data_IF_931013884949
#
_entry.id   IF_931013884949
#
_cell.length_a   1.000
_cell.length_b   1.000
_cell.length_c   1.000
_cell.angle_alpha   90.00
_cell.angle_beta   90.00
_cell.angle_gamma   90.00
#
_symmetry.space_group_name_H-M   'P 1'
#
loop_
_entity.id
_entity.type
_entity.pdbx_description
1 polymer ?
#
# COMPACT_ATOMS: atom_id res chain seq x y z
N UNK A 1 12.58 46.63 -10.91
CA UNK A 1 11.73 45.94 -11.71
C UNK A 1 12.98 44.56 -12.12
N UNK A 2 12.44 43.19 -11.10
CA UNK A 2 13.08 41.95 -11.47
C UNK A 2 12.69 41.18 -12.51
N UNK A 3 13.47 40.33 -13.40
CA UNK A 3 13.44 39.73 -13.86
C UNK A 3 12.87 38.62 -13.30
N UNK A 4 11.74 37.47 -14.09
CA UNK A 4 10.98 36.63 -13.64
C UNK A 4 11.45 35.81 -14.52
N UNK A 5 12.72 35.24 -13.97
CA UNK A 5 13.68 33.65 -14.75
C UNK A 5 12.42 32.37 -14.61
N UNK A 6 11.59 32.45 -15.89
CA UNK A 6 10.66 31.50 -16.28
C UNK A 6 11.17 31.01 -16.69
N UNK A 7 12.10 29.17 -16.27
CA UNK A 7 12.61 28.01 -16.71
C UNK A 7 11.11 27.19 -16.89
N UNK A 8 10.74 27.30 -18.13
CA UNK A 8 10.04 26.92 -18.71
C UNK A 8 10.49 25.68 -18.80
N UNK A 9 10.18 24.46 -17.69
CA UNK A 9 10.54 22.95 -17.73
C UNK A 9 10.17 22.39 -19.49
N UNK A 10 11.10 22.14 -20.11
CA UNK A 10 10.28 21.54 -21.82
C UNK A 10 10.52 19.92 -21.46
N UNK A 11 9.68 19.29 -22.32
CA UNK A 11 9.56 18.08 -22.35
C UNK A 11 10.85 17.35 -23.09
N UNK A 12 11.56 16.25 -22.01
CA UNK A 12 13.01 15.52 -22.72
C UNK A 12 13.11 14.84 -23.73
N UNK A 13 11.44 14.72 -24.09
CA UNK A 13 11.14 13.89 -25.37
C UNK A 13 11.01 14.69 -26.93
N UNK A 14 9.75 15.23 -26.53
CA UNK A 14 9.75 16.45 -27.59
C UNK A 14 9.93 17.92 -27.80
N UNK A 15 10.52 18.51 -26.69
CA UNK A 15 10.58 20.00 -26.80
C UNK A 15 9.44 20.61 -26.75
N UNK A 16 8.51 20.12 -25.73
CA UNK A 16 6.95 21.08 -25.90
C UNK A 16 6.77 21.07 -24.26
N UNK A 17 6.51 21.97 -23.74
CA UNK A 17 5.56 22.33 -22.63
C UNK A 17 5.13 21.50 -21.69
N UNK A 18 5.98 20.79 -20.78
CA UNK A 18 4.38 19.60 -20.13
C UNK A 18 3.81 20.59 -19.52
N UNK A 19 2.59 20.19 -19.54
CA UNK A 19 1.08 20.52 -18.90
C UNK A 19 1.23 21.15 -17.57
N UNK A 20 2.05 20.13 -16.94
CA UNK A 20 2.52 20.40 -15.57
C UNK A 20 4.19 20.92 -15.19
N UNK A 21 3.99 22.23 -14.37
CA UNK A 21 6.09 22.57 -14.07
C UNK A 21 6.25 20.99 -13.43
N UNK A 22 5.93 19.97 -12.89
CA UNK A 22 6.49 19.29 -11.76
C UNK A 22 6.68 17.91 -12.91
N UNK A 23 6.35 18.31 -14.51
CA UNK A 23 6.67 16.52 -15.60
C UNK A 23 7.48 16.93 -15.89
N UNK A 24 8.36 16.05 -16.57
CA UNK A 24 9.54 15.91 -17.22
C UNK A 24 9.35 15.89 -18.74
N UNK A 25 7.80 15.46 -18.82
CA UNK A 25 7.32 14.56 -20.35
C UNK A 25 5.85 15.32 -20.53
N UNK A 26 5.95 15.67 -21.47
CA UNK A 26 4.12 16.11 -22.20
C UNK A 26 3.27 14.95 -22.08
N UNK A 27 1.95 15.75 -22.09
CA UNK A 27 1.20 14.40 -21.75
C UNK A 27 0.93 13.30 -22.92
N UNK A 28 1.35 13.82 -24.53
CA UNK A 28 1.37 12.93 -25.32
C UNK A 28 2.57 12.18 -25.35
N UNK A 29 3.76 12.46 -24.81
CA UNK A 29 5.01 11.37 -24.55
C UNK A 29 4.78 10.61 -23.30
N UNK A 30 4.05 11.29 -22.55
CA UNK A 30 3.93 10.29 -21.33
C UNK A 30 2.82 9.12 -21.84
N UNK A 31 1.71 9.36 -22.48
CA UNK A 31 0.42 8.63 -23.33
C UNK A 31 1.43 7.70 -23.63
N UNK A 32 2.42 8.11 -25.12
CA UNK A 32 3.05 6.89 -25.84
C UNK A 32 4.27 6.34 -24.75
N UNK A 33 4.34 6.38 -24.20
CA UNK A 33 5.03 5.46 -22.90
C UNK A 33 4.70 4.27 -22.20
N UNK A 34 3.95 4.98 -21.38
CA UNK A 34 2.80 4.49 -20.70
C UNK A 34 2.27 3.18 -21.69
N UNK A 35 1.47 3.71 -22.53
CA UNK A 35 1.02 2.60 -23.80
C UNK A 35 1.87 1.83 -24.42
N UNK A 36 2.99 2.10 -24.67
CA UNK A 36 4.34 1.56 -25.44
C UNK A 36 4.43 0.09 -24.06
N UNK A 37 4.96 0.54 -23.04
CA UNK A 37 5.42 0.17 -22.00
C UNK A 37 4.22 -0.97 -20.95
N UNK A 38 2.79 -0.51 -21.82
CA UNK A 38 1.72 -1.25 -20.98
C UNK A 38 1.36 -2.60 -22.24
N UNK A 39 1.85 -2.08 -23.61
CA UNK A 39 1.51 -3.29 -24.95
C UNK A 39 2.77 -4.02 -24.63
N UNK A 40 4.20 -3.89 -24.33
CA UNK A 40 5.45 -4.49 -24.02
C UNK A 40 5.07 -5.52 -23.28
N UNK A 41 4.18 -5.16 -21.91
CA UNK A 41 4.24 -5.75 -20.80
C UNK A 41 2.64 -6.01 -20.17
N UNK A 42 1.87 -6.33 -21.16
CA UNK A 42 0.15 -6.47 -21.33
C UNK A 42 -0.36 -7.86 -20.41
N UNK A 43 0.60 -8.58 -19.88
CA UNK A 43 0.35 -10.14 -19.42
C UNK A 43 1.42 -9.94 -18.09
N UNK A 44 1.83 -9.49 -17.28
CA UNK A 44 2.83 -8.92 -16.85
C UNK A 44 2.56 -7.67 -15.97
N UNK A 45 1.47 -7.03 -16.76
CA UNK A 45 0.87 -5.83 -16.08
C UNK A 45 -0.57 -6.72 -14.97
N UNK A 46 -0.91 -7.09 -16.27
CA UNK A 46 -2.07 -7.87 -15.40
C UNK A 46 -2.26 -8.52 -14.33
N UNK A 47 -0.92 -9.56 -14.39
CA UNK A 47 -1.13 -10.44 -13.55
C UNK A 47 -0.31 -9.54 -12.00
N UNK A 48 0.64 -8.39 -12.37
CA UNK A 48 0.60 -7.41 -10.97
C UNK A 48 -0.63 -6.73 -10.67
N UNK A 49 -1.83 -6.56 -11.65
CA UNK A 49 -3.20 -5.57 -11.12
C UNK A 49 -4.04 -6.77 -10.04
N UNK A 50 -3.79 -7.85 -10.81
CA UNK A 50 -4.80 -9.10 -10.25
C UNK A 50 -4.29 -9.95 -9.35
N UNK A 51 -3.21 -10.45 -9.36
CA UNK A 51 -2.37 -10.64 -7.90
C UNK A 51 -3.20 -10.41 -6.75
N UNK A 52 -3.53 -11.25 -5.76
CA UNK A 52 -3.95 -11.14 -4.51
C UNK A 52 -4.90 -9.75 -4.11
N UNK A 53 -6.06 -10.04 -5.00
CA UNK A 53 -6.87 -9.10 -5.24
C UNK A 53 -8.32 -9.62 -4.60
N UNK A 54 -8.84 -9.05 -3.92
CA UNK A 54 -9.47 -9.41 -2.56
C UNK A 54 -9.44 -8.29 -1.66
N UNK A 55 -10.42 -8.76 -0.48
CA UNK A 55 -10.05 -7.57 0.94
C UNK A 55 -9.51 -8.43 1.60
N UNK A 56 -8.20 -7.28 2.10
CA UNK A 56 -7.36 -8.01 3.08
C UNK A 56 -7.04 -7.16 4.34
N UNK A 57 -6.94 -7.36 6.05
CA UNK A 57 -6.33 -6.44 6.81
C UNK A 57 -4.68 -6.80 6.81
N UNK A 58 -3.96 -5.92 6.99
CA UNK A 58 -2.71 -6.18 7.15
C UNK A 58 -2.09 -5.12 8.54
N UNK A 59 -1.11 -5.94 9.00
CA UNK A 59 -0.35 -5.11 10.75
C UNK A 59 1.16 -5.51 10.65
N UNK A 60 1.91 -4.29 11.00
CA UNK A 60 3.33 -4.46 10.58
C UNK A 60 3.57 -4.85 12.17
N UNK A 61 4.42 -5.53 12.36
CA UNK A 61 5.32 -5.70 13.91
C UNK A 61 6.39 -5.14 14.42
N UNK A 62 6.88 -5.14 15.58
CA UNK A 62 7.91 -5.64 15.48
C UNK A 62 8.77 -6.42 16.51
N UNK A 63 9.81 -6.77 16.67
CA UNK A 63 10.65 -7.77 17.06
C UNK A 63 10.05 -8.31 18.48
N UNK A 64 8.92 -7.95 18.93
CA UNK A 64 8.76 -7.89 20.23
C UNK A 64 7.19 -8.18 20.25
N UNK A 65 6.81 -8.53 18.72
CA UNK A 65 5.25 -8.72 18.48
C UNK A 65 4.47 -7.70 18.33
N UNK A 66 4.78 -6.25 19.09
CA UNK A 66 3.64 -5.10 19.18
C UNK A 66 3.76 -4.57 17.94
N UNK A 67 2.54 -4.18 17.53
CA UNK A 67 1.60 -3.27 16.41
C UNK A 67 2.25 -2.50 16.04
N UNK A 68 2.47 -1.60 15.63
CA UNK A 68 2.72 -0.85 14.89
C UNK A 68 1.98 -0.08 14.20
N UNK A 69 1.49 -0.66 12.95
CA UNK A 69 0.78 -0.09 12.13
C UNK A 69 -0.23 -0.98 11.23
N UNK A 70 -1.73 -0.86 11.51
CA UNK A 70 -2.35 -1.37 11.04
C UNK A 70 -3.36 -0.80 9.79
N UNK A 71 -3.61 -1.69 8.71
CA UNK A 71 -4.11 -0.81 7.51
C UNK A 71 -4.99 -2.14 6.66
N UNK A 72 -5.66 -1.18 5.77
CA UNK A 72 -6.53 -2.42 5.06
C UNK A 72 -6.13 -2.31 3.42
N UNK A 73 -6.69 -3.31 2.34
CA UNK A 73 -6.47 -3.09 0.90
C UNK A 73 -7.52 -4.04 0.33
N UNK A 74 -7.43 -3.89 -1.17
CA UNK A 74 -8.18 -4.49 -2.10
C UNK A 74 -7.31 -5.31 -2.85
N UNK A 75 -6.16 -4.80 -2.86
CA UNK A 75 -4.77 -5.61 -3.29
C UNK A 75 -3.53 -5.88 -2.64
N UNK A 76 -3.11 -6.73 -1.98
CA UNK A 76 -2.48 -7.10 -0.98
C UNK A 76 -0.75 -6.47 -1.32
N UNK A 77 -0.21 -7.50 -2.22
CA UNK A 77 0.83 -7.21 -3.01
C UNK A 77 0.73 -5.58 -3.68
N UNK A 78 0.18 -4.92 -4.00
CA UNK A 78 0.73 -4.02 -4.55
C UNK A 78 0.78 -2.67 -3.23
N UNK A 79 -0.16 -3.20 -2.01
CA UNK A 79 0.19 -2.49 -1.09
C UNK A 79 1.19 -2.30 -0.25
N UNK A 80 1.83 -3.73 0.00
CA UNK A 80 2.79 -3.71 0.78
C UNK A 80 3.41 -3.47 -0.08
N UNK A 81 3.91 -3.58 -1.28
CA UNK A 81 5.08 -3.43 -2.42
C UNK A 81 5.29 -1.84 -2.27
N UNK A 82 4.27 -0.97 -2.32
CA UNK A 82 3.84 0.50 -2.15
C UNK A 82 4.54 0.63 -0.83
N UNK A 83 4.59 0.10 -0.13
CA UNK A 83 4.79 0.38 2.03
C UNK A 83 6.44 0.32 1.75
N UNK A 84 6.96 -1.14 1.49
CA UNK A 84 8.41 -1.26 1.67
C UNK A 84 9.40 -0.51 0.29
N UNK A 85 8.81 0.08 -0.57
CA UNK A 85 9.42 1.34 -1.34
C UNK A 85 9.29 2.68 -0.97
N UNK A 86 8.41 2.68 -0.01
CA UNK A 86 8.74 4.06 0.63
C UNK A 86 7.61 5.15 0.05
N UNK A 87 6.77 4.39 -0.77
CA UNK A 87 5.64 5.44 -1.66
C UNK A 87 4.33 5.29 -1.22
N UNK A 88 4.47 5.25 0.30
CA UNK A 88 3.05 5.47 1.46
C UNK A 88 3.45 6.27 2.48
N UNK A 89 1.88 6.68 2.89
CA UNK A 89 2.18 7.04 4.55
C UNK A 89 2.96 6.85 5.75
N UNK A 90 2.94 5.39 5.49
CA UNK A 90 4.11 4.72 6.76
C UNK A 90 5.45 4.92 5.89
N UNK A 91 6.15 5.55 5.16
CA UNK A 91 7.12 5.39 4.39
C UNK A 91 8.62 5.62 5.42
N UNK A 92 8.31 6.34 6.54
CA UNK A 92 9.18 6.57 7.84
C UNK A 92 9.72 5.64 8.39
N UNK A 93 8.51 4.82 8.98
CA UNK A 93 8.60 3.63 9.67
C UNK A 93 9.55 2.49 8.62
N UNK A 94 9.15 2.32 7.17
CA UNK A 94 9.90 1.38 6.33
C UNK A 94 11.10 1.52 6.41
N UNK A 95 11.49 2.87 6.64
CA UNK A 95 12.94 2.96 6.20
C UNK A 95 13.90 2.66 7.67
N UNK A 96 12.87 2.60 9.12
CA UNK A 96 13.44 2.88 10.37
C UNK A 96 13.69 0.74 10.38
N UNK A 97 14.84 0.70 11.42
CA UNK A 97 14.88 -0.93 11.51
C UNK A 97 13.91 -1.48 12.67
N UNK A 98 12.43 -0.72 13.41
CA UNK A 98 12.06 -0.27 14.19
C UNK A 98 10.94 -1.85 13.97
N UNK A 99 10.44 -1.92 12.60
CA UNK A 99 9.61 -3.03 12.44
C UNK A 99 10.35 -4.44 11.70
N UNK A 100 9.88 -5.24 12.13
CA UNK A 100 10.25 -6.61 11.83
C UNK A 100 9.60 -7.38 10.97
N UNK A 101 8.21 -7.57 10.45
CA UNK A 101 7.46 -8.16 10.15
C UNK A 101 6.11 -8.13 9.66
N UNK A 102 5.40 -8.04 8.48
CA UNK A 102 4.12 -7.74 8.09
C UNK A 102 3.16 -8.77 7.99
N UNK A 103 2.60 -9.42 8.60
CA UNK A 103 1.39 -10.02 8.82
C UNK A 103 -0.22 -9.70 7.77
N UNK A 104 -1.34 -10.49 7.30
CA UNK A 104 -2.46 -10.11 7.07
C UNK A 104 -3.48 -11.48 7.25
N UNK A 105 -4.58 -10.79 7.04
CA UNK A 105 -5.69 -11.50 6.98
C UNK A 105 -6.61 -11.43 6.10
N UNK A 106 -6.88 -12.22 5.36
CA UNK A 106 -8.03 -12.30 4.10
C UNK A 106 -9.09 -12.65 4.93
N UNK A 107 -9.97 -11.64 4.37
CA UNK A 107 -11.61 -11.26 4.72
C UNK A 107 -12.19 -11.02 3.75
N UNK A 108 -11.83 -11.60 2.12
CA UNK A 108 -12.58 -11.25 1.04
C UNK A 108 -13.93 -11.99 0.88
N UNK A 109 -13.96 -13.43 1.80
CA UNK A 109 -15.49 -14.13 2.14
C UNK A 109 -16.44 -13.50 3.24
N UNK A 110 -15.63 -12.88 4.03
CA UNK A 110 -16.66 -11.77 5.21
C UNK A 110 -17.16 -10.97 5.01
N UNK A 111 -16.16 -9.61 4.60
CA UNK A 111 -16.81 -8.34 3.81
C UNK A 111 -17.39 -8.23 2.56
N UNK A 112 -18.14 -7.70 2.07
CA UNK A 112 -18.68 -7.03 0.54
C UNK A 112 -18.31 -5.89 0.21
N UNK A 113 -18.17 -5.45 1.28
CA UNK A 113 -17.72 -3.98 0.47
C UNK A 113 -16.52 -3.14 1.43
N UNK A 114 -15.91 -1.98 0.70
CA UNK A 114 -14.84 -1.33 1.60
C UNK A 114 -15.21 -0.23 2.80
N UNK A 115 -16.64 -0.15 2.85
CA UNK A 115 -16.95 0.58 4.05
C UNK A 115 -16.90 -0.55 4.97
N UNK A 116 -17.18 -1.71 5.11
CA UNK A 116 -17.35 -3.06 5.97
C UNK A 116 -15.56 -3.04 6.08
N UNK A 117 -14.73 -3.00 5.15
CA UNK A 117 -13.07 -3.87 5.26
C UNK A 117 -13.07 -2.66 6.23
N UNK A 118 -12.88 -1.00 6.18
CA UNK A 118 -12.84 0.23 6.78
C UNK A 118 -13.10 -0.12 8.28
N UNK A 119 -14.37 -0.64 8.50
CA UNK A 119 -15.15 -0.65 9.95
C UNK A 119 -13.84 -1.89 10.66
N UNK A 120 -13.96 -2.89 10.21
CA UNK A 120 -12.56 -4.35 10.68
C UNK A 120 -11.14 -3.13 11.05
N UNK A 121 -10.84 -2.19 10.00
CA UNK A 121 -9.59 -1.79 10.12
C UNK A 121 -9.60 -0.88 11.42
N UNK A 122 -10.83 0.10 11.48
CA UNK A 122 -11.37 0.63 12.31
C UNK A 122 -10.65 0.30 14.04
N UNK A 123 -11.58 -1.20 13.87
CA UNK A 123 -11.71 -1.54 15.19
C UNK A 123 -10.35 -2.43 15.67
N UNK A 124 -9.30 -2.80 14.75
CA UNK A 124 -7.86 -3.28 14.57
C UNK A 124 -7.16 -1.65 15.24
N UNK A 125 -7.56 -0.64 14.91
CA UNK A 125 -6.66 0.51 15.30
C UNK A 125 -6.85 0.64 16.64
N UNK A 126 -7.94 0.60 16.74
CA UNK A 126 -8.52 0.76 18.39
C UNK A 126 -8.25 -0.20 19.25
N UNK A 127 -8.37 -1.54 18.75
CA UNK A 127 -7.55 -2.69 20.13
C UNK A 127 -6.49 -2.26 20.19
N UNK A 128 -5.46 -1.99 19.01
CA UNK A 128 -3.66 -2.08 19.12
C UNK A 128 -3.41 -1.01 19.36
N UNK A 129 -4.04 0.22 19.48
CA UNK A 129 -3.48 1.35 19.81
C UNK A 129 -2.24 2.12 18.79
N UNK A 130 -1.71 1.59 17.35
CA UNK A 130 -0.79 1.20 16.81
C UNK A 130 -0.12 2.89 16.66
N UNK A 131 1.08 3.19 16.46
CA UNK A 131 1.44 4.87 17.04
C UNK A 131 1.96 5.19 15.47
N UNK A 132 1.85 4.29 14.67
CA UNK A 132 1.58 4.85 12.91
C UNK A 132 0.19 5.13 12.35
N UNK A 133 -0.34 5.22 12.91
CA UNK A 133 -2.06 5.05 12.93
C UNK A 133 -2.50 6.64 13.43
N UNK A 134 -2.34 7.85 12.42
CA UNK A 134 -2.76 9.01 13.29
C UNK A 134 -4.50 9.42 12.42
N UNK A 135 -4.97 8.75 11.70
CA UNK A 135 -6.48 8.89 11.53
C UNK A 135 -7.44 7.67 11.75
N UNK A 136 -8.29 7.21 11.81
CA UNK A 136 -9.38 6.29 11.12
C UNK A 136 -10.12 6.86 10.15
N UNK A 137 -10.81 5.90 9.65
CA UNK A 137 -11.82 5.79 8.33
C UNK A 137 -13.09 6.73 8.84
N UNK A 138 -13.95 7.30 8.36
CA UNK A 138 -15.25 7.64 8.57
C UNK A 138 -16.28 6.53 8.41
N UNK A 139 -16.94 5.84 9.00
CA UNK A 139 -18.16 4.71 8.75
C UNK A 139 -19.15 5.43 8.37
N UNK A 140 -20.38 5.14 7.72
CA UNK A 140 -21.65 5.97 7.55
C UNK A 140 -22.61 5.13 7.56
N UNK A 141 -23.60 5.27 8.18
CA UNK A 141 -24.86 4.80 7.99
C UNK A 141 -24.95 2.81 7.63
N UNK A 142 -24.03 2.46 8.49
CA UNK A 142 -23.39 0.67 8.95
C UNK A 142 -25.03 -0.11 9.57
N UNK A 143 -25.65 -0.74 9.25
CA UNK A 143 -26.39 -1.46 9.95
C UNK A 143 -25.97 -2.33 11.66
N UNK A 144 -26.42 -2.22 12.15
CA UNK A 144 -25.69 -2.20 13.22
C UNK A 144 -25.46 -4.11 13.93
N UNK A 145 -26.56 -4.69 13.02
CA UNK A 145 -26.81 -6.42 13.55
C UNK A 145 -24.95 -6.85 12.78
N UNK A 146 -24.91 -5.88 11.16
CA UNK A 146 -23.89 -6.48 10.32
C UNK A 146 -22.70 -6.15 11.28
N UNK A 147 -22.75 -4.68 11.88
CA UNK A 147 -21.31 -4.47 12.15
C UNK A 147 -21.06 -5.11 13.42
N UNK A 148 -21.76 -5.84 14.30
CA UNK A 148 -21.92 -6.62 15.70
C UNK A 148 -21.24 -7.66 14.73
N UNK A 149 -21.74 -8.69 13.79
CA UNK A 149 -21.54 -9.99 13.18
C UNK A 149 -20.11 -9.64 12.93
N UNK A 150 -19.44 -8.28 11.66
CA UNK A 150 -18.42 -8.26 11.28
C UNK A 150 -17.29 -8.59 12.82
N UNK A 151 -17.24 -7.72 13.87
CA UNK A 151 -16.59 -7.89 14.89
C UNK A 151 -16.74 -8.85 15.47
N UNK A 152 -17.44 -9.85 16.02
CA UNK A 152 -17.83 -10.88 16.40
C UNK A 152 -16.50 -12.19 15.37
N UNK A 153 -17.16 -12.19 14.16
CA UNK A 153 -15.36 -12.47 13.35
C UNK A 153 -14.58 -12.19 13.46
N UNK A 154 -14.08 -10.94 13.74
CA UNK A 154 -12.57 -10.82 13.62
C UNK A 154 -12.33 -10.43 15.16
N UNK A 155 -13.16 -10.64 15.79
CA UNK A 155 -12.25 -11.36 17.21
C UNK A 155 -11.75 -12.46 17.68
N UNK A 156 -12.87 -13.46 16.78
CA UNK A 156 -12.67 -14.76 16.36
C UNK A 156 -11.10 -15.06 15.75
N UNK A 157 -10.61 -14.38 14.52
CA UNK A 157 -9.90 -14.74 13.99
C UNK A 157 -8.41 -14.07 14.67
N UNK A 158 -8.44 -12.76 15.50
CA UNK A 158 -7.66 -12.90 16.38
C UNK A 158 -7.42 -13.50 17.58
N UNK A 159 -8.24 -14.22 17.79
CA UNK A 159 -8.00 -15.21 19.33
C UNK A 159 -7.40 -16.31 18.51
N UNK A 160 -7.88 -16.91 17.87
CA UNK A 160 -7.28 -17.99 16.52
C UNK A 160 -5.66 -17.81 16.06
N UNK A 161 -5.68 -16.89 15.90
CA UNK A 161 -3.71 -15.93 15.65
C UNK A 161 -4.09 -16.30 13.60
N UNK A 162 -5.27 -15.82 13.13
CA UNK A 162 -5.14 -16.78 11.83
C UNK A 162 -4.66 -15.55 11.26
N UNK A 163 -3.83 -14.55 11.33
CA UNK A 163 -2.88 -13.23 10.94
C UNK A 163 -1.80 -14.39 10.31
N UNK A 164 -1.87 -14.23 8.50
CA UNK A 164 -0.09 -15.34 8.71
C UNK A 164 0.40 -14.34 8.15
N UNK A 165 1.92 -14.73 8.02
CA UNK A 165 3.00 -13.92 7.37
C UNK A 165 3.32 -13.84 5.84
N UNK A 166 3.06 -12.34 6.04
CA UNK A 166 3.37 -11.93 4.24
C UNK A 166 5.01 -11.67 4.13
N UNK A 167 5.66 -11.10 4.79
CA UNK A 167 6.77 -10.94 4.41
C UNK A 167 7.74 -10.31 6.00
N UNK A 168 9.02 -10.95 6.08
CA UNK A 168 10.33 -10.09 6.99
C UNK A 168 10.98 -9.43 6.82
N UNK A 169 11.44 -7.96 7.54
CA UNK A 169 12.55 -7.65 7.11
C UNK A 169 13.87 -8.00 6.65
N UNK A 170 13.97 -8.88 7.42
CA UNK A 170 15.02 -10.08 6.34
C UNK A 170 14.96 -10.60 4.93
N UNK A 171 14.02 -10.98 4.93
CA UNK A 171 13.69 -11.33 3.48
C UNK A 171 13.33 -10.22 2.72
N UNK A 172 13.03 -9.21 3.13
CA UNK A 172 13.31 -8.28 2.45
C UNK A 172 14.89 -7.32 1.89
N UNK A 173 15.40 -7.37 2.92
CA UNK A 173 16.79 -7.11 3.02
C UNK A 173 17.99 -7.80 1.94
N UNK A 174 17.19 -9.17 2.01
CA UNK A 174 18.01 -10.01 1.32
C UNK A 174 18.09 -9.95 -0.06
N UNK A 175 16.70 -10.09 -0.42
CA UNK A 175 16.15 -9.86 -1.95
C UNK A 175 17.09 -8.40 -2.40
N UNK A 176 16.62 -7.49 -1.58
CA UNK A 176 17.41 -5.90 -1.98
C UNK A 176 19.37 -5.96 -2.29
N UNK A 177 19.54 -7.02 -1.17
CA UNK A 177 21.32 -7.17 -1.91
C UNK A 177 21.36 -7.63 -2.69
N UNK A 178 20.40 -9.21 -3.23
CA UNK A 178 20.63 -9.20 -4.19
C UNK A 178 20.59 -8.81 -5.40
N UNK A 179 19.40 -7.60 -5.52
CA UNK A 179 19.41 -7.30 -7.19
C UNK A 179 20.73 -6.11 -7.16
N UNK A 180 21.50 -5.62 -6.33
CA UNK A 180 22.68 -4.86 -5.82
C UNK A 180 23.76 -5.54 -6.70
N UNK A 181 23.83 -6.65 -6.51
CA UNK A 181 25.28 -7.53 -6.83
C UNK A 181 25.01 -7.77 -8.74
N UNK A 182 23.20 -7.76 -8.90
CA UNK A 182 23.59 -8.40 -10.61
C UNK A 182 23.48 -6.94 -11.65
N UNK A 183 24.22 -5.78 -10.70
CA UNK A 183 24.04 -4.35 -11.56
C UNK A 183 25.75 -3.79 -11.85
N UNK A 184 26.63 -4.84 -11.94
CA UNK A 184 28.07 -4.85 -12.59
C UNK A 184 28.81 -5.89 -12.88
#
# INVERSE_FOLDING_TARGET
MELKNNNKKICGKCGVNPQRPTHTWCLECYKKYKNKWEFSNVEHVKDYRNKDKGYYLYIVLNKDNKVLYVGSTEHLYNRIHSHINCGSNISKLMETDKWDKVKYLDVSKLVENRQELNLLENSLIELYAPEWNTKKNIIKNMDKLREFSLLAELHSFIVNKDFKIYLTRKEFLGKKNNLSIGSR
#
